data_IF_835177987726
#
_entry.id   IF_835177987726
#
_cell.length_a   1.000
_cell.length_b   1.000
_cell.length_c   1.000
_cell.angle_alpha   90.00
_cell.angle_beta   90.00
_cell.angle_gamma   90.00
#
_symmetry.space_group_name_H-M   'P 1'
#
loop_
_entity.id
_entity.type
_entity.pdbx_description
1 polymer ?
#
# COMPACT_ATOMS: atom_id res chain seq x y z
N UNK A 1 -22.24 -3.76 3.68
CA UNK A 1 -22.06 -5.10 4.62
C UNK A 1 -21.19 -6.13 4.17
N UNK A 2 -19.83 -6.30 4.83
CA UNK A 2 -19.00 -7.42 3.93
C UNK A 2 -19.21 -7.82 5.13
N UNK A 3 -19.10 -9.41 4.47
CA UNK A 3 -19.73 -10.71 5.69
C UNK A 3 -18.11 -11.27 5.83
N UNK A 4 -18.01 -12.11 7.04
CA UNK A 4 -16.87 -12.84 7.70
C UNK A 4 -16.14 -13.61 6.35
N UNK A 5 -14.96 -13.80 6.60
CA UNK A 5 -14.98 -14.47 5.54
C UNK A 5 -14.46 -15.92 6.37
N UNK A 6 -14.53 -17.47 5.87
CA UNK A 6 -14.02 -18.18 6.39
C UNK A 6 -13.50 -18.36 7.14
N UNK A 7 -12.52 -19.16 8.07
CA UNK A 7 -11.53 -19.56 9.11
C UNK A 7 -10.48 -20.22 8.01
N UNK A 8 -8.92 -19.36 8.29
CA UNK A 8 -8.00 -20.01 7.71
C UNK A 8 -7.21 -20.40 8.57
N UNK A 9 -6.10 -21.00 8.25
CA UNK A 9 -5.03 -21.64 9.49
C UNK A 9 -4.09 -20.46 9.61
N UNK A 10 -3.49 -20.42 10.94
CA UNK A 10 -2.56 -18.95 10.81
C UNK A 10 -1.47 -19.03 9.65
N UNK A 11 -0.92 -20.64 9.08
CA UNK A 11 0.11 -20.29 8.72
C UNK A 11 -0.30 -19.69 6.69
N UNK A 12 -1.52 -19.62 6.96
CA UNK A 12 -1.97 -18.80 5.46
C UNK A 12 -1.95 -17.57 5.94
N UNK A 13 -1.71 -16.89 6.93
CA UNK A 13 -1.11 -15.33 7.56
C UNK A 13 -0.13 -15.37 7.80
N UNK A 14 0.92 -16.14 7.86
CA UNK A 14 2.22 -15.96 7.77
C UNK A 14 2.67 -16.41 6.48
N UNK A 15 1.92 -16.60 5.22
CA UNK A 15 2.39 -16.53 3.90
C UNK A 15 2.59 -15.24 3.24
N UNK A 16 1.77 -14.45 4.09
CA UNK A 16 1.77 -12.87 3.31
C UNK A 16 2.69 -12.52 4.11
N UNK A 17 3.56 -11.72 3.50
CA UNK A 17 4.70 -10.47 3.75
C UNK A 17 4.13 -8.98 4.17
N UNK A 18 3.64 -8.50 5.03
CA UNK A 18 3.39 -7.20 5.41
C UNK A 18 3.82 -6.32 5.84
N UNK A 19 4.52 -5.17 5.08
CA UNK A 19 5.91 -4.73 5.32
C UNK A 19 4.92 -2.92 6.05
N UNK A 20 5.69 -2.46 6.83
CA UNK A 20 6.07 -1.05 6.50
C UNK A 20 6.80 -0.25 5.65
N UNK A 21 6.96 1.06 4.90
CA UNK A 21 7.61 1.69 4.04
C UNK A 21 7.10 3.11 4.56
N UNK A 22 8.04 4.01 3.59
CA UNK A 22 8.07 5.01 3.99
C UNK A 22 7.48 5.87 2.31
N UNK A 23 6.70 6.21 2.22
CA UNK A 23 6.59 6.87 0.49
C UNK A 23 7.23 7.98 0.40
N UNK A 24 8.41 8.16 -0.59
CA UNK A 24 9.41 8.95 -1.04
C UNK A 24 8.96 9.70 -2.12
N UNK A 25 7.95 9.37 -2.86
CA UNK A 25 7.70 10.61 -4.47
C UNK A 25 6.07 9.92 -4.73
N UNK A 26 5.39 10.87 -5.06
CA UNK A 26 4.24 11.10 -4.87
C UNK A 26 3.98 11.88 -6.90
N UNK A 27 3.61 10.88 -7.33
CA UNK A 27 3.33 11.26 -8.97
C UNK A 27 1.66 10.87 -9.54
N UNK A 28 1.37 11.73 -10.25
CA UNK A 28 0.24 11.55 -11.21
C UNK A 28 -0.14 10.37 -11.84
N UNK A 29 -0.97 9.73 -12.01
CA UNK A 29 -1.27 8.42 -12.75
C UNK A 29 -2.66 8.72 -13.49
N UNK A 30 -2.12 9.57 -14.90
CA UNK A 30 -3.03 9.66 -16.08
C UNK A 30 -3.49 8.62 -16.88
N UNK A 31 -2.84 7.54 -17.05
CA UNK A 31 -2.89 6.67 -17.50
C UNK A 31 -4.36 5.77 -17.01
N UNK A 32 -4.35 5.71 -16.01
CA UNK A 32 -5.01 4.79 -14.90
C UNK A 32 -6.72 4.92 -15.45
N UNK A 33 -7.30 3.98 -15.63
CA UNK A 33 -8.57 4.06 -15.99
C UNK A 33 -9.93 4.95 -14.57
N UNK A 34 -9.14 4.50 -13.21
CA UNK A 34 -9.17 5.31 -11.90
C UNK A 34 -8.51 6.32 -11.23
N UNK A 35 -8.99 7.09 -10.99
CA UNK A 35 -7.87 8.31 -9.81
C UNK A 35 -7.14 7.53 -9.39
N UNK A 36 -5.53 7.44 -9.71
CA UNK A 36 -4.72 6.98 -8.96
C UNK A 36 -3.46 7.72 -8.63
N UNK A 37 -2.68 7.44 -7.21
CA UNK A 37 -1.39 7.87 -7.72
C UNK A 37 -0.22 6.77 -7.22
N UNK A 38 0.80 7.20 -8.35
CA UNK A 38 2.02 6.35 -8.58
C UNK A 38 2.84 6.76 -7.29
N UNK A 39 2.74 5.81 -6.34
CA UNK A 39 4.08 5.81 -5.06
C UNK A 39 5.36 5.02 -5.46
N UNK A 40 6.29 5.60 -5.07
CA UNK A 40 7.35 5.02 -4.72
C UNK A 40 7.76 5.00 -3.31
N UNK A 41 7.79 4.07 -2.42
CA UNK A 41 7.81 3.65 -1.37
C UNK A 41 9.23 2.64 -1.31
N UNK A 42 9.20 3.31 0.03
CA UNK A 42 11.08 2.63 0.77
C UNK A 42 10.69 1.67 2.27
N UNK A 43 11.29 0.57 1.21
CA UNK A 43 10.77 -0.49 2.74
C UNK A 43 11.95 -1.59 2.96
N UNK A 44 13.20 0.10 3.21
CA UNK A 44 14.09 -0.54 4.09
C UNK A 44 15.31 -1.37 3.22
N UNK A 45 16.65 -1.46 3.81
CA UNK A 45 17.60 -2.58 3.41
C UNK A 45 16.94 -3.42 2.50
N UNK A 46 15.95 -4.38 3.38
CA UNK A 46 16.29 -6.03 2.75
C UNK A 46 14.94 -5.73 1.62
N UNK A 47 13.78 -5.19 1.49
CA UNK A 47 12.96 -5.19 0.51
C UNK A 47 13.30 -4.33 0.03
N UNK A 48 13.27 -3.44 -0.21
CA UNK A 48 14.31 -2.13 -1.13
C UNK A 48 12.80 -0.70 -1.43
N UNK A 49 13.28 -0.47 -2.69
CA UNK A 49 12.19 0.55 -3.15
C UNK A 49 11.27 0.01 -3.75
N UNK A 50 10.09 0.08 -4.00
CA UNK A 50 9.21 -0.54 -4.30
C UNK A 50 7.72 0.66 -4.65
N UNK A 51 7.35 0.43 -6.10
CA UNK A 51 6.36 1.08 -6.74
C UNK A 51 5.09 0.44 -6.54
N UNK A 52 4.00 1.42 -6.29
CA UNK A 52 2.84 1.13 -5.95
C UNK A 52 1.56 2.11 -6.86
N UNK A 53 0.65 1.49 -7.29
CA UNK A 53 -0.60 2.38 -7.86
C UNK A 53 -1.60 2.06 -6.64
N UNK A 54 -2.19 3.22 -6.57
CA UNK A 54 -3.21 3.25 -5.17
C UNK A 54 -4.26 4.39 -5.22
N UNK A 55 -5.40 3.92 -5.29
CA UNK A 55 -6.82 4.60 -5.20
C UNK A 55 -6.77 5.35 -4.16
N UNK A 56 -6.16 6.23 -3.79
CA UNK A 56 -6.22 7.17 -2.74
C UNK A 56 -6.57 8.43 -3.08
N UNK A 57 -6.92 8.92 -3.90
CA UNK A 57 -7.12 10.35 -4.83
C UNK A 57 -8.26 11.25 -4.09
N UNK A 58 -8.80 10.74 -2.62
CA UNK A 58 -10.18 10.99 -2.68
C UNK A 58 -9.52 11.56 -0.97
N UNK A 59 -9.07 11.38 -0.51
CA UNK A 59 -8.29 11.68 0.86
C UNK A 59 -7.17 12.24 1.08
N UNK A 60 -6.53 12.07 -0.02
CA UNK A 60 -4.85 12.31 0.04
C UNK A 60 -4.16 12.96 -1.08
N UNK A 61 -3.53 14.21 -1.33
CA UNK A 61 -3.07 14.73 -2.55
C UNK A 61 -1.38 14.29 -2.12
N UNK A 62 -0.39 15.08 -3.05
CA UNK A 62 0.65 14.51 -2.96
C UNK A 62 1.52 14.63 -2.06
N UNK A 63 1.16 16.15 -1.78
CA UNK A 63 1.71 17.16 -0.10
C UNK A 63 1.85 15.99 0.57
N UNK A 64 0.34 15.58 1.15
CA UNK A 64 -0.23 14.85 2.25
C UNK A 64 0.64 13.75 2.42
N UNK A 65 0.83 12.87 1.04
CA UNK A 65 1.30 11.69 1.13
C UNK A 65 3.15 11.68 1.13
N UNK A 66 3.21 12.52 0.81
CA UNK A 66 5.55 12.07 1.23
C UNK A 66 5.49 12.05 2.67
N UNK A 67 6.79 11.50 2.75
CA UNK A 67 6.85 11.12 4.10
C UNK A 67 5.92 10.27 5.17
N UNK A 68 4.59 9.87 4.71
CA UNK A 68 4.51 9.14 5.65
C UNK A 68 4.46 7.65 5.08
N UNK A 69 4.28 7.18 6.80
CA UNK A 69 4.65 5.60 6.74
C UNK A 69 3.24 5.08 6.39
N UNK A 70 3.20 3.81 5.63
CA UNK A 70 2.25 2.97 4.71
C UNK A 70 2.67 0.97 5.43
N UNK A 71 1.27 0.65 4.83
CA UNK A 71 1.42 -0.75 4.95
C UNK A 71 1.14 -1.43 3.75
N UNK A 72 2.11 -2.34 3.49
CA UNK A 72 1.83 -2.84 2.06
C UNK A 72 2.16 -4.37 2.33
N UNK A 73 2.02 -5.11 1.57
CA UNK A 73 2.13 -6.82 0.95
C UNK A 73 2.92 -6.51 -0.03
N UNK A 74 4.02 -7.22 0.46
CA UNK A 74 5.42 -7.04 -0.52
C UNK A 74 5.91 -8.41 -1.58
N UNK A 75 4.88 -9.36 -1.29
CA UNK A 75 5.16 -10.32 -1.95
C UNK A 75 4.32 -11.08 -2.62
N UNK A 76 3.55 -10.09 -3.39
CA UNK A 76 2.31 -10.81 -4.52
C UNK A 76 3.10 -10.40 -5.64
N UNK A 77 3.03 -11.26 -7.04
CA UNK A 77 3.63 -10.96 -7.96
C UNK A 77 3.32 -9.35 -8.74
N UNK A 78 4.12 -9.25 -8.85
CA UNK A 78 3.74 -7.59 -10.23
C UNK A 78 2.83 -7.68 -10.91
N UNK A 79 2.04 -6.57 -10.65
CA UNK A 79 0.69 -5.76 -11.77
C UNK A 79 0.89 -4.60 -12.41
N UNK A 80 0.85 -4.95 -13.96
CA UNK A 80 1.00 -4.08 -15.08
C UNK A 80 -0.50 -3.23 -15.16
N UNK A 81 -0.72 -2.00 -15.12
CA UNK A 81 -1.26 -1.12 -14.82
C UNK A 81 -0.91 0.07 -16.26
N UNK A 82 -1.44 -0.07 -17.18
CA UNK A 82 -0.55 0.50 -18.22
C UNK A 82 0.94 0.26 -18.97
N UNK A 83 1.49 1.32 -18.41
CA UNK A 83 2.80 1.19 -18.75
C UNK A 83 3.34 1.67 -17.27
N UNK A 84 2.71 1.13 -16.33
CA UNK A 84 3.22 1.10 -14.91
C UNK A 84 3.13 -0.28 -14.22
N UNK A 85 4.20 -0.48 -13.77
CA UNK A 85 4.51 -1.80 -12.70
C UNK A 85 4.32 -1.65 -11.42
N UNK A 86 2.69 -2.05 -10.60
CA UNK A 86 2.81 -1.73 -9.17
C UNK A 86 3.45 -3.33 -9.00
N UNK A 87 3.96 -3.11 -7.82
CA UNK A 87 5.34 -4.37 -7.41
C UNK A 87 4.81 -4.68 -5.90
N UNK A 88 3.74 -3.48 -4.80
CA UNK A 88 3.30 -4.06 -4.08
C UNK A 88 1.98 -3.66 -4.19
N UNK A 89 1.33 -4.08 -2.89
CA UNK A 89 -0.50 -3.97 -2.79
C UNK A 89 -0.07 -2.74 -1.20
N UNK A 90 -0.29 -1.94 -1.28
CA UNK A 90 -0.52 -0.72 -0.49
C UNK A 90 -1.86 -1.47 -0.08
N UNK A 91 -2.26 -1.01 1.56
CA UNK A 91 -3.40 -1.49 1.87
C UNK A 91 -3.77 -0.04 2.52
N UNK A 92 -5.67 -0.12 2.63
CA UNK A 92 -6.03 0.90 2.87
C UNK A 92 -8.06 -0.20 3.24
N UNK A 93 -8.40 1.10 4.27
CA UNK A 93 -9.80 0.31 4.45
C UNK A 93 -11.01 1.70 3.92
N UNK A 94 -12.18 1.42 3.57
CA UNK A 94 -13.22 2.12 2.98
C UNK A 94 -13.64 2.51 4.17
N UNK A 95 -13.90 3.54 4.32
CA UNK A 95 -14.72 4.52 5.14
C UNK A 95 -15.79 4.80 5.09
N UNK A 96 -16.95 5.24 6.15
CA UNK A 96 -18.52 5.01 4.91
C UNK A 96 -19.05 5.64 4.16
N UNK A 97 -17.97 6.34 3.54
CA UNK A 97 -18.72 6.98 1.89
C UNK A 97 -17.69 6.29 0.62
N UNK A 98 -17.06 5.25 1.02
CA UNK A 98 -16.41 4.57 0.30
C UNK A 98 -14.97 4.81 0.27
N UNK A 99 -14.45 6.11 0.69
CA UNK A 99 -13.08 6.81 0.55
C UNK A 99 -12.13 5.63 1.53
N UNK A 100 -10.95 5.23 0.57
CA UNK A 100 -10.25 4.93 0.81
C UNK A 100 -9.17 5.77 1.98
N UNK A 101 -8.87 4.77 3.52
CA UNK A 101 -8.26 5.46 3.99
C UNK A 101 -7.03 4.44 4.51
N UNK A 102 -5.75 4.99 4.57
CA UNK A 102 -4.75 3.88 4.36
C UNK A 102 -4.17 3.27 5.99
N UNK A 103 -3.68 2.31 6.11
CA UNK A 103 -3.55 1.63 7.13
C UNK A 103 -1.67 2.23 7.24
N UNK A 104 -1.17 2.79 8.61
CA UNK A 104 -0.49 3.73 8.75
C UNK A 104 -0.07 2.88 10.19
N UNK A 105 1.34 2.76 10.74
CA UNK A 105 1.60 2.34 12.10
C UNK A 105 1.34 3.58 12.95
N UNK A 106 0.33 3.04 14.48
CA UNK A 106 0.33 4.38 15.03
C UNK A 106 1.57 5.69 15.53
N UNK A 107 2.45 4.43 16.01
CA UNK A 107 4.20 5.47 15.63
C UNK A 107 4.96 5.06 14.95
N UNK A 108 5.93 5.62 14.68
CA UNK A 108 7.07 5.71 13.41
C UNK A 108 7.84 4.23 14.00
N UNK A 109 8.33 3.32 12.71
CA UNK A 109 8.79 2.06 12.93
C UNK A 109 9.46 2.16 12.10
N UNK A 110 10.55 1.36 12.25
CA UNK A 110 12.02 0.74 10.90
C UNK A 110 11.07 0.50 9.60
N UNK A 111 11.55 1.40 8.73
CA UNK A 111 10.75 0.60 7.53
C UNK A 111 11.48 -0.72 7.25
N UNK A 112 10.87 -1.18 6.63
CA UNK A 112 10.72 -3.01 6.46
C UNK A 112 10.28 -3.68 7.94
N UNK A 113 10.12 -2.81 8.79
CA UNK A 113 9.61 -3.73 9.80
C UNK A 113 8.06 -4.87 9.71
N UNK A 114 7.96 -5.97 9.91
CA UNK A 114 7.24 -7.26 9.07
C UNK A 114 6.12 -7.15 10.28
N UNK A 115 4.80 -7.21 9.41
CA UNK A 115 3.70 -7.17 10.52
C UNK A 115 3.51 -8.94 11.36
N UNK A 116 2.83 -8.62 12.26
CA UNK A 116 2.91 -10.01 12.52
C UNK A 116 1.69 -9.80 13.75
#
# INVERSE_FOLDING_TARGET
>A
MTLAKPQVSFDHFLDVDIRVGTIITVEDFPEARKPAWKLTIDFGPEIGVKKSSAQITDLYDAASLGGRQVMAVVNLPPRQIGPFISEVLTLGLSDADGAIVLLTPERPVPDGAPMH
#
